data_IF_470651138761
#
_entry.id   IF_470651138761
#
_cell.length_a   1.000
_cell.length_b   1.000
_cell.length_c   1.000
_cell.angle_alpha   90.00
_cell.angle_beta   90.00
_cell.angle_gamma   90.00
#
_symmetry.space_group_name_H-M   'P 1'
#
loop_
_entity.id
_entity.type
_entity.pdbx_description
1 polymer ?
#
# COMPACT_ATOMS: atom_id res chain seq x y z
N UNK A 1 -4.92 -0.22 -12.60
CA UNK A 1 -4.57 0.72 -11.00
C UNK A 1 -6.12 -0.16 -10.62
N UNK A 2 -5.80 -0.44 -9.27
CA UNK A 2 -7.12 -1.12 -8.15
C UNK A 2 -6.99 -0.45 -6.79
N UNK A 3 -7.58 0.03 -6.30
CA UNK A 3 -6.99 0.71 -5.37
C UNK A 3 -8.27 -0.25 -3.64
N UNK A 4 -8.56 -1.35 -4.23
CA UNK A 4 -9.89 -1.89 -3.12
C UNK A 4 -8.80 -3.20 -3.20
N UNK A 5 -8.11 -3.33 -1.77
CA UNK A 5 -7.01 -4.22 -1.56
C UNK A 5 -7.63 -5.99 -0.81
N UNK A 6 -9.00 -5.61 -0.94
CA UNK A 6 -9.96 -7.39 -0.54
C UNK A 6 -9.66 -7.45 -2.17
N UNK A 7 -10.67 -6.79 -2.98
CA UNK A 7 -10.55 -7.14 -4.56
C UNK A 7 -9.42 -7.53 -5.20
N UNK A 8 -8.33 -6.67 -5.32
CA UNK A 8 -6.91 -7.21 -5.57
C UNK A 8 -6.76 -9.17 -5.26
N UNK A 9 -6.72 -8.96 -3.26
CA UNK A 9 -6.00 -10.43 -3.12
C UNK A 9 -7.07 -11.51 -3.24
N UNK A 10 -8.46 -11.06 -4.29
CA UNK A 10 -9.25 -12.14 -4.37
C UNK A 10 -9.22 -12.75 -5.77
N UNK A 11 -8.37 -12.00 -6.36
CA UNK A 11 -8.59 -12.45 -7.93
C UNK A 11 -7.48 -13.11 -8.64
N UNK A 12 -6.83 -13.74 -7.71
CA UNK A 12 -5.64 -15.17 -8.01
C UNK A 12 -4.62 -14.26 -8.91
N UNK A 13 -3.76 -12.63 -8.29
CA UNK A 13 -2.85 -11.88 -8.74
C UNK A 13 -1.88 -12.48 -8.24
N UNK A 14 -0.65 -12.96 -9.38
CA UNK A 14 0.67 -13.55 -8.93
C UNK A 14 1.91 -12.32 -8.59
N UNK A 15 1.61 -11.20 -8.74
CA UNK A 15 2.65 -10.04 -8.24
C UNK A 15 1.38 -8.70 -8.34
N UNK A 16 1.87 -8.09 -7.25
CA UNK A 16 1.64 -6.76 -7.30
C UNK A 16 2.69 -5.78 -6.94
N UNK A 17 2.38 -4.31 -7.31
CA UNK A 17 3.02 -3.55 -7.64
C UNK A 17 2.65 -2.40 -7.08
N UNK A 18 3.13 -1.88 -6.06
CA UNK A 18 2.71 -0.66 -5.12
C UNK A 18 3.53 0.60 -5.27
N UNK A 19 2.67 1.75 -5.65
CA UNK A 19 3.62 2.68 -6.08
C UNK A 19 2.90 3.73 -5.23
N UNK A 20 3.71 4.52 -4.83
CA UNK A 20 3.80 5.77 -3.59
C UNK A 20 4.51 7.20 -4.29
N UNK A 21 3.75 8.17 -4.40
CA UNK A 21 4.17 9.25 -5.16
C UNK A 21 4.97 9.57 -5.87
N UNK A 22 4.85 8.91 -7.14
CA UNK A 22 5.53 8.22 -8.26
C UNK A 22 6.43 7.63 -8.07
N UNK A 23 7.02 6.90 -7.31
CA UNK A 23 8.11 6.00 -7.11
C UNK A 23 7.03 4.27 -6.33
N UNK A 24 8.14 3.31 -6.81
CA UNK A 24 7.48 1.84 -6.41
C UNK A 24 7.87 1.82 -4.93
N UNK A 25 6.88 1.38 -4.16
CA UNK A 25 6.64 1.31 -3.07
C UNK A 25 7.44 -0.28 -3.10
N UNK A 26 6.85 -0.89 -3.21
CA UNK A 26 7.23 -2.31 -3.64
C UNK A 26 6.51 -3.25 -4.70
N UNK A 27 6.80 -4.30 -4.54
CA UNK A 27 6.74 -5.15 -5.69
C UNK A 27 6.73 -6.72 -4.87
N UNK A 28 5.89 -7.71 -4.92
CA UNK A 28 5.84 -8.90 -4.54
C UNK A 28 4.16 -9.89 -4.59
N UNK A 29 4.20 -10.51 -4.28
CA UNK A 29 3.17 -11.45 -4.18
C UNK A 29 2.18 -11.08 -3.08
N UNK A 30 0.77 -11.64 -3.69
CA UNK A 30 -0.05 -10.97 -2.73
C UNK A 30 0.16 -10.88 -0.95
N UNK A 31 0.35 -12.10 -0.58
CA UNK A 31 0.83 -12.36 0.82
C UNK A 31 1.76 -11.16 1.64
N UNK A 32 3.00 -11.06 0.94
CA UNK A 32 4.67 -10.12 0.90
C UNK A 32 4.21 -8.78 1.32
N UNK A 33 2.65 -8.40 -0.03
CA UNK A 33 2.37 -7.02 0.10
C UNK A 33 1.51 -6.71 1.13
N UNK A 34 1.06 -7.74 1.67
CA UNK A 34 -0.39 -7.48 2.96
C UNK A 34 0.64 -7.32 3.95
N UNK A 35 2.08 -8.12 4.06
CA UNK A 35 2.56 -8.21 5.47
C UNK A 35 3.78 -7.35 5.53
N UNK A 36 3.28 -6.27 4.37
CA UNK A 36 4.76 -5.06 4.48
C UNK A 36 3.83 -3.89 5.27
N UNK A 37 5.22 -3.64 5.91
CA UNK A 37 4.62 -2.43 7.32
C UNK A 37 4.54 -1.14 6.17
N UNK A 38 5.17 -0.96 5.51
CA UNK A 38 5.49 0.50 4.42
C UNK A 38 4.20 0.20 3.33
N UNK A 39 4.00 -0.71 2.84
CA UNK A 39 2.12 -0.52 2.35
C UNK A 39 1.14 -0.17 2.79
N UNK A 40 1.40 -1.01 4.25
CA UNK A 40 -0.08 -0.87 5.13
C UNK A 40 0.42 0.90 6.18
N UNK A 41 1.19 1.41 5.91
CA UNK A 41 0.94 2.60 6.75
C UNK A 41 0.77 3.37 5.37
N UNK A 42 1.18 3.50 4.14
CA UNK A 42 0.95 4.43 2.76
C UNK A 42 -0.26 4.21 2.89
N UNK A 43 -1.18 2.79 3.09
CA UNK A 43 -2.36 3.07 2.20
C UNK A 43 -3.86 3.06 3.67
N UNK A 44 -3.00 2.46 5.11
CA UNK A 44 -4.05 2.67 6.04
C UNK A 44 -3.86 3.64 6.56
N UNK A 45 -3.05 4.86 6.61
CA UNK A 45 -2.07 5.90 7.26
C UNK A 45 -1.40 5.57 8.39
N UNK A 46 -0.44 5.81 9.01
CA UNK A 46 -0.14 5.73 10.13
C UNK A 46 -0.71 6.22 10.69
N UNK A 47 -1.52 6.30 12.10
CA UNK A 47 -2.73 6.76 12.82
C UNK A 47 -2.06 7.96 13.58
N UNK A 48 -0.92 8.61 12.95
CA UNK A 48 0.19 9.45 13.58
C UNK A 48 0.75 10.58 13.16
N UNK A 49 0.22 10.67 12.23
CA UNK A 49 0.95 11.86 11.22
C UNK A 49 -0.50 13.13 10.44
N UNK A 50 -0.90 13.39 11.66
CA UNK A 50 -1.19 14.61 11.49
C UNK A 50 -0.28 15.84 11.30
N UNK A 51 0.22 16.13 9.96
CA UNK A 51 1.31 17.22 9.67
C UNK A 51 0.36 18.09 10.13
N UNK A 52 -0.10 18.69 11.24
CA UNK A 52 0.00 20.31 11.56
C UNK A 52 1.08 20.92 10.56
N UNK A 53 0.09 21.34 9.31
CA UNK A 53 0.71 22.33 9.23
C UNK A 53 0.88 24.22 9.88
N UNK A 54 1.36 24.21 10.71
CA UNK A 54 1.83 25.07 11.25
C UNK A 54 2.95 25.97 9.90
N UNK A 55 2.29 26.86 9.51
CA UNK A 55 2.66 28.32 9.33
C UNK A 55 1.31 29.08 8.19
#
# INVERSE_FOLDING_TARGET
>A
IEHNMDFILRQGVDRIIVMNEGEILMQGTPDEVRGNREVIEAYLGASGDIQEDSE
#
